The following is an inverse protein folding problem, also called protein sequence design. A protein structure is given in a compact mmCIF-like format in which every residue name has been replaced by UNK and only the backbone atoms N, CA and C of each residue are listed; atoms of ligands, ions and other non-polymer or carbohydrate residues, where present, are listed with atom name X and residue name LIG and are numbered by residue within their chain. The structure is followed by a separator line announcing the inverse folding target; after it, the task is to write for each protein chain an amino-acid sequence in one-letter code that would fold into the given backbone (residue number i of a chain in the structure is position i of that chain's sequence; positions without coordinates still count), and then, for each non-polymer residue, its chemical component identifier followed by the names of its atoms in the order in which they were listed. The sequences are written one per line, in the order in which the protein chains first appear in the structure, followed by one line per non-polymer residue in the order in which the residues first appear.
data_IF_226038919185
#
_entry.id   IF_226038919185
#
_cell.length_a   1.000
_cell.length_b   1.000
_cell.length_c   1.000
_cell.angle_alpha   90.00
_cell.angle_beta   90.00
_cell.angle_gamma   90.00
#
_symmetry.space_group_name_H-M   'P 1'
#
loop_
_entity.id
_entity.type
_entity.pdbx_description
1 polymer ?
#
# COMPACT_ATOMS: atom_id res chain seq x y z
N UNK A 1 -29.38 -9.54 17.49
CA UNK A 1 -28.13 -9.82 18.10
C UNK A 1 -27.09 -10.26 17.45
N UNK A 2 -26.67 -9.83 16.57
CA UNK A 2 -25.87 -9.83 15.27
C UNK A 2 -24.58 -9.46 15.68
N UNK A 3 -23.70 -10.25 16.40
CA UNK A 3 -22.21 -9.85 16.41
C UNK A 3 -21.93 -8.85 15.28
N UNK A 4 -21.39 -8.22 15.22
CA UNK A 4 -20.87 -7.25 14.02
C UNK A 4 -19.73 -8.30 13.94
N UNK A 5 -19.86 -8.66 12.37
CA UNK A 5 -18.62 -8.75 11.79
C UNK A 5 -17.35 -8.14 12.12
N UNK A 6 -17.26 -6.71 11.98
CA UNK A 6 -16.15 -5.46 12.71
C UNK A 6 -15.46 -5.68 13.87
N UNK A 7 -16.82 -6.38 14.78
CA UNK A 7 -15.93 -6.16 16.36
C UNK A 7 -15.34 -7.95 16.42
N UNK A 8 -15.48 -8.74 15.24
CA UNK A 8 -15.04 -10.11 15.45
C UNK A 8 -13.98 -10.04 14.80
N UNK A 9 -13.34 -8.94 13.85
CA UNK A 9 -12.20 -8.48 13.17
C UNK A 9 -11.20 -7.98 14.23
N UNK A 10 -11.76 -7.18 14.85
CA UNK A 10 -10.79 -6.32 15.77
C UNK A 10 -10.36 -7.23 17.00
N UNK A 11 -11.25 -8.11 17.56
CA UNK A 11 -11.06 -9.07 18.83
C UNK A 11 -9.72 -10.05 18.08
N UNK A 12 -9.86 -10.27 16.77
CA UNK A 12 -9.05 -11.45 16.33
C UNK A 12 -7.97 -10.75 16.12
N UNK A 13 -7.75 -10.07 15.87
CA UNK A 13 -6.67 -8.20 15.26
C UNK A 13 -5.94 -8.25 16.74
N UNK A 14 -6.64 -8.19 17.84
CA UNK A 14 -6.06 -8.24 19.24
C UNK A 14 -5.70 -9.00 20.02
N UNK A 15 -6.10 -10.52 19.80
CA UNK A 15 -5.75 -11.79 19.96
C UNK A 15 -4.57 -12.20 19.30
N UNK A 16 -4.59 -11.81 18.29
CA UNK A 16 -3.13 -12.06 17.28
C UNK A 16 -1.74 -12.32 17.90
N UNK A 17 -1.42 -13.69 17.90
CA UNK A 17 -0.12 -13.82 18.37
C UNK A 17 0.50 -14.97 18.01
N UNK A 18 2.05 -15.43 17.66
CA UNK A 18 2.94 -16.02 16.82
C UNK A 18 2.35 -17.45 16.79
N UNK A 19 1.84 -18.02 18.02
CA UNK A 19 0.98 -19.26 17.66
C UNK A 19 -0.09 -19.20 16.85
N UNK A 20 -1.03 -18.35 16.83
CA UNK A 20 -2.84 -18.38 16.15
C UNK A 20 -2.75 -17.77 14.92
N UNK A 21 -1.43 -16.79 14.53
CA UNK A 21 -1.85 -15.78 13.86
C UNK A 21 -2.04 -17.11 12.26
N UNK A 22 -1.49 -17.80 12.13
CA UNK A 22 -1.68 -18.84 10.68
C UNK A 22 -3.24 -18.99 10.56
N UNK A 23 -3.81 -19.24 11.53
CA UNK A 23 -5.13 -19.23 11.42
C UNK A 23 -6.47 -17.96 11.35
N UNK A 24 -5.58 -17.06 12.26
CA UNK A 24 -5.99 -15.45 12.21
C UNK A 24 -6.08 -15.23 10.39
N UNK A 25 -5.06 -15.45 9.70
CA UNK A 25 -4.66 -14.55 8.59
C UNK A 25 -5.44 -15.67 7.31
N UNK A 26 -5.95 -16.97 7.58
CA UNK A 26 -6.39 -17.87 6.97
C UNK A 26 -8.18 -17.10 6.76
N UNK A 27 -8.63 -17.06 8.34
CA UNK A 27 -9.98 -15.98 8.10
C UNK A 27 -10.08 -15.15 7.61
N UNK A 28 -9.17 -13.71 7.92
CA UNK A 28 -8.75 -12.28 6.87
C UNK A 28 -9.23 -12.62 5.36
N UNK A 29 -8.38 -13.93 5.05
CA UNK A 29 -8.44 -14.47 3.13
C UNK A 29 -9.60 -14.61 2.81
N UNK A 30 -10.94 -15.14 4.22
CA UNK A 30 -12.05 -15.21 3.60
C UNK A 30 -12.91 -14.15 3.46
N UNK A 31 -12.50 -12.99 4.74
CA UNK A 31 -13.45 -11.64 5.09
C UNK A 31 -13.13 -10.73 3.50
N UNK A 32 -11.89 -10.60 3.07
CA UNK A 32 -11.24 -9.99 1.77
C UNK A 32 -12.31 -10.04 0.34
N UNK A 33 -12.91 -11.49 0.91
CA UNK A 33 -13.80 -11.62 -0.36
C UNK A 33 -15.06 -11.84 -0.05
N UNK A 34 -15.34 -10.84 1.54
CA UNK A 34 -16.90 -10.12 1.32
C UNK A 34 -17.08 -9.36 0.57
N UNK A 35 -18.64 -8.90 0.20
CA UNK A 35 -19.13 -7.81 -0.69
C UNK A 35 -19.13 -6.43 -0.14
N UNK A 36 -18.90 -6.73 1.32
CA UNK A 36 -18.86 -5.47 2.17
C UNK A 36 -17.78 -4.86 1.67
N UNK A 37 -17.45 -3.86 1.40
CA UNK A 37 -16.24 -2.99 0.77
C UNK A 37 -15.56 -2.43 2.29
N UNK A 38 -16.06 -1.85 3.17
CA UNK A 38 -15.91 -1.08 4.37
C UNK A 38 -15.62 -1.98 5.22
N UNK A 39 -16.15 -3.33 5.75
CA UNK A 39 -15.43 -4.32 6.19
C UNK A 39 -14.03 -5.14 5.38
N UNK A 40 -14.41 -5.26 4.11
CA UNK A 40 -13.09 -5.93 3.39
C UNK A 40 -12.25 -4.94 3.75
N UNK A 41 -11.65 -3.65 3.74
CA UNK A 41 -11.21 -2.24 4.03
C UNK A 41 -10.35 -2.46 5.49
N UNK A 42 -11.63 -2.81 6.35
CA UNK A 42 -10.92 -3.03 7.97
C UNK A 42 -9.97 -4.10 8.28
N UNK A 43 -10.47 -5.03 7.14
CA UNK A 43 -9.85 -6.65 6.92
C UNK A 43 -8.70 -6.42 6.46
N UNK A 44 -8.31 -5.41 5.93
CA UNK A 44 -6.68 -4.98 4.99
C UNK A 44 -5.59 -4.03 5.94
N UNK A 45 -6.31 -3.65 6.94
CA UNK A 45 -5.78 -2.36 7.89
C UNK A 45 -5.33 -3.69 8.92
N UNK A 46 -6.86 -4.80 9.54
CA UNK A 46 -5.95 -5.63 10.12
C UNK A 46 -5.04 -6.42 10.02
N UNK A 47 -4.89 -6.52 8.66
CA UNK A 47 -3.63 -7.46 8.04
C UNK A 47 -2.37 -6.32 8.53
N UNK A 48 -2.31 -5.03 8.09
CA UNK A 48 -1.19 -4.55 8.35
C UNK A 48 -0.87 -4.57 9.77
N UNK A 49 -1.81 -4.28 10.50
CA UNK A 49 -1.61 -4.46 12.12
C UNK A 49 -0.89 -5.73 12.62
N UNK A 50 -1.46 -6.41 12.23
CA UNK A 50 -0.57 -8.02 12.13
C UNK A 50 1.12 -7.97 11.95
N UNK A 51 0.89 -7.37 10.75
CA UNK A 51 2.00 -7.35 10.04
C UNK A 51 2.75 -6.31 10.74
N UNK A 52 2.75 -5.44 11.63
CA UNK A 52 3.33 -4.64 12.44
C UNK A 52 3.77 -5.42 13.70
N UNK A 53 3.11 -5.44 14.20
CA UNK A 53 2.82 -6.03 15.32
C UNK A 53 3.90 -7.54 15.43
N UNK A 54 3.49 -8.34 14.72
CA UNK A 54 4.66 -9.67 14.38
C UNK A 54 5.27 -9.92 13.52
N UNK A 55 6.33 -9.50 13.50
CA UNK A 55 7.72 -9.81 13.08
C UNK A 55 8.03 -11.26 11.91
N UNK A 56 7.69 -12.04 12.00
CA UNK A 56 7.43 -13.38 11.69
C UNK A 56 6.31 -13.49 10.69
N UNK A 57 5.13 -13.06 10.58
CA UNK A 57 4.24 -13.19 9.63
C UNK A 57 4.25 -11.53 9.29
N UNK A 58 5.27 -10.90 8.51
CA UNK A 58 5.31 -9.82 8.04
C UNK A 58 5.27 -9.97 6.26
N UNK A 59 6.04 -10.89 5.96
CA UNK A 59 6.30 -11.06 4.53
C UNK A 59 5.35 -12.04 4.02
N UNK A 60 4.73 -12.77 4.69
CA UNK A 60 3.50 -13.05 4.52
C UNK A 60 2.33 -12.49 4.23
N UNK A 61 2.16 -11.79 4.76
CA UNK A 61 1.04 -10.63 5.21
C UNK A 61 1.46 -9.60 3.99
N UNK A 62 2.14 -8.70 3.61
CA UNK A 62 3.12 -8.37 2.71
C UNK A 62 2.70 -9.19 1.28
N UNK A 63 3.73 -10.24 1.12
CA UNK A 63 2.88 -10.56 -0.39
C UNK A 63 1.23 -11.17 -0.23
N UNK A 64 0.47 -11.05 0.70
CA UNK A 64 -1.02 -11.22 0.42
C UNK A 64 -1.29 -10.18 -0.38
N UNK A 65 -1.23 -9.16 0.85
CA UNK A 65 -1.03 -7.55 0.14
C UNK A 65 -0.69 -6.88 -1.15
N UNK A 66 0.17 -7.62 -1.66
CA UNK A 66 0.69 -7.41 -2.81
C UNK A 66 -0.01 -8.21 -3.88
N UNK A 67 -1.04 -9.56 -3.74
CA UNK A 67 -1.78 -9.94 -4.48
C UNK A 67 -3.04 -9.30 -4.61
N UNK A 68 -3.66 -8.65 -3.57
CA UNK A 68 -4.34 -7.54 -3.51
C UNK A 68 -4.80 -6.05 -4.36
N UNK A 69 -3.48 -6.22 -5.40
CA UNK A 69 -3.50 -5.08 -5.97
C UNK A 69 -3.55 -5.44 -7.47
N UNK A 70 -4.12 -6.25 -7.29
CA UNK A 70 -4.57 -6.85 -8.64
C UNK A 70 -6.60 -7.20 -8.56
N UNK A 71 -6.58 -6.66 -7.72
CA UNK A 71 -7.99 -6.48 -7.69
C UNK A 71 -8.62 -6.18 -8.51
N UNK A 72 -10.11 -6.21 -8.74
CA UNK A 72 -10.82 -5.83 -9.88
C UNK A 72 -11.18 -4.24 -8.95
N UNK A 73 -11.35 -4.00 -7.65
CA UNK A 73 -12.02 -3.06 -6.63
C UNK A 73 -11.19 -2.28 -6.51
N UNK A 74 -10.91 -0.95 -6.40
CA UNK A 74 -10.06 -0.07 -6.71
C UNK A 74 -10.10 0.38 -5.15
N UNK A 75 -11.08 0.46 -4.19
CA UNK A 75 -11.29 1.04 -3.21
C UNK A 75 -9.59 -0.59 -2.33
N UNK A 76 -10.28 -1.20 -2.49
CA UNK A 76 -9.76 -2.76 -2.24
C UNK A 76 -8.12 -2.81 -2.64
N UNK A 77 -7.70 -1.99 -3.76
CA UNK A 77 -6.10 -1.58 -4.27
C UNK A 77 -5.93 -0.58 -3.60
N UNK A 78 -6.84 0.64 -3.58
CA UNK A 78 -6.28 1.53 -2.63
C UNK A 78 -5.97 1.62 -1.20
N UNK A 79 -6.69 0.77 -0.47
CA UNK A 79 -6.67 0.47 1.24
C UNK A 79 -4.90 -0.44 0.91
N UNK A 80 -4.93 -1.62 0.19
CA UNK A 80 -4.42 -2.59 0.14
C UNK A 80 -2.24 -1.65 0.06
N UNK A 81 -2.76 -0.20 -0.80
CA UNK A 81 -1.62 0.58 -1.12
C UNK A 81 -0.84 0.98 -0.28
N UNK A 82 -2.12 1.78 0.68
CA UNK A 82 -1.53 2.76 2.21
C UNK A 82 -1.30 2.02 2.98
N UNK A 83 -1.50 0.36 3.36
CA UNK A 83 -1.05 -0.72 4.08
C UNK A 83 0.32 -1.16 4.23
N UNK A 84 0.57 -1.32 2.41
CA UNK A 84 2.18 -1.73 2.20
C UNK A 84 2.95 -0.59 2.41
N UNK A 85 2.48 0.53 2.24
CA UNK A 85 3.30 2.14 2.20
C UNK A 85 3.84 1.86 3.50
N UNK A 86 2.98 2.18 4.76
CA UNK A 86 3.01 2.00 6.33
C UNK A 86 4.16 0.93 6.32
N UNK A 87 3.82 -0.38 5.83
CA UNK A 87 4.63 -1.76 6.09
C UNK A 87 6.36 -1.60 5.21
N UNK A 88 6.37 -0.82 3.98
CA UNK A 88 7.50 -0.54 3.56
C UNK A 88 8.59 0.66 4.45
N UNK A 89 7.47 1.58 4.87
CA UNK A 89 8.61 2.68 6.14
C UNK A 89 8.76 1.99 7.05
N UNK A 90 8.29 0.75 7.47
CA UNK A 90 9.06 -0.08 8.66
C UNK A 90 10.38 -0.56 8.68
N UNK A 91 10.63 -1.05 7.31
CA UNK A 91 11.50 -1.77 6.64
C UNK A 91 12.47 -1.21 5.24
N UNK A 92 13.59 -0.31 5.56
CA UNK A 92 14.02 0.21 3.91
C UNK A 92 14.40 -1.14 3.20
N UNK A 93 14.45 -2.19 3.50
CA UNK A 93 14.79 -3.22 2.81
C UNK A 93 14.44 -3.20 1.51
N UNK A 94 15.29 -4.03 0.35
CA UNK A 94 15.17 -3.97 -1.12
C UNK A 94 13.85 -4.46 -1.53
N UNK A 95 12.87 -3.78 -1.48
CA UNK A 95 11.26 -4.12 -2.02
C UNK A 95 11.47 -3.18 -3.61
N UNK A 96 12.38 -3.37 -4.22
CA UNK A 96 12.12 -2.77 -5.26
C UNK A 96 11.56 -3.11 -6.68
N UNK A 97 11.28 -4.64 -6.74
CA UNK A 97 10.33 -5.20 -7.16
C UNK A 97 8.54 -4.85 -7.08
N UNK A 98 8.39 -4.42 -5.65
CA UNK A 98 7.02 -4.33 -5.18
C UNK A 98 6.87 -2.90 -5.86
N UNK A 99 7.36 -1.72 -5.70
CA UNK A 99 7.67 -0.67 -6.16
C UNK A 99 7.79 -0.61 -7.71
N UNK A 100 8.55 -1.23 -8.44
CA UNK A 100 8.57 -1.56 -9.72
C UNK A 100 6.86 -1.62 -10.56
N UNK A 101 6.00 -2.64 -9.24
CA UNK A 101 4.59 -2.75 -9.51
C UNK A 101 3.62 -2.18 -9.13
N UNK A 102 3.39 -1.22 -8.01
CA UNK A 102 3.36 -0.24 -7.44
C UNK A 102 3.30 1.03 -8.83
N UNK A 103 4.53 1.08 -9.38
CA UNK A 103 4.73 2.25 -10.33
C UNK A 103 3.79 2.41 -11.53
N UNK A 104 3.67 1.33 -11.77
CA UNK A 104 2.77 0.61 -12.62
C UNK A 104 1.10 1.08 -12.55
N UNK A 105 0.85 1.20 -11.42
CA UNK A 105 -0.54 1.34 -11.25
C UNK A 105 -0.72 2.73 -10.94
N UNK A 106 0.10 3.47 -11.08
CA UNK A 106 -0.37 4.96 -10.87
C UNK A 106 -1.23 5.41 -12.25
N UNK A 107 -1.00 4.65 -13.20
CA UNK A 107 -1.61 5.41 -14.00
C UNK A 107 -3.51 4.90 -14.31
N UNK A 108 -3.40 3.72 -13.78
CA UNK A 108 -5.14 3.17 -13.45
C UNK A 108 -5.66 3.29 -12.00
N UNK A 109 -5.22 3.91 -11.07
CA UNK A 109 -5.89 4.52 -9.81
C UNK A 109 -6.14 6.07 -9.60
N UNK A 110 -7.03 6.14 -9.17
CA UNK A 110 -7.88 7.55 -9.58
C UNK A 110 -7.90 7.85 -7.72
N UNK A 111 -7.82 6.82 -7.22
CA UNK A 111 -8.15 7.08 -5.08
C UNK A 111 -7.00 7.86 -5.21
N UNK A 112 -7.07 9.24 -4.50
CA UNK A 112 -6.22 10.18 -4.28
C UNK A 112 -4.92 9.87 -2.97
N UNK A 113 -5.31 9.26 -2.11
CA UNK A 113 -4.75 9.01 -1.34
C UNK A 113 -3.74 7.74 -1.43
N UNK A 114 -4.16 6.72 -2.50
CA UNK A 114 -3.26 5.60 -3.01
C UNK A 114 -1.91 6.23 -4.05
N UNK A 115 -2.61 7.26 -5.04
CA UNK A 115 -1.80 7.43 -5.88
C UNK A 115 -0.27 8.62 -5.09
N UNK A 116 -1.29 9.19 -3.94
CA UNK A 116 -0.13 10.18 -3.18
C UNK A 116 1.03 9.16 -2.59
N UNK A 117 0.28 8.19 -1.89
CA UNK A 117 1.78 6.65 -1.32
C UNK A 117 2.14 6.17 -2.33
N UNK A 118 1.66 5.76 -3.62
CA UNK A 118 2.39 5.00 -4.58
C UNK A 118 3.94 6.16 -4.60
N UNK A 119 3.24 7.69 -4.90
CA UNK A 119 4.36 8.51 -5.10
C UNK A 119 5.38 9.05 -4.22
N UNK A 120 4.88 8.76 -2.97
CA UNK A 120 6.14 8.97 -1.94
C UNK A 120 6.78 7.94 -2.04
N UNK A 121 6.26 6.60 -2.03
CA UNK A 121 7.37 5.32 -2.26
C UNK A 121 8.44 5.55 -3.46
N UNK A 122 7.58 5.30 -4.30
CA UNK A 122 8.63 6.11 -5.40
C UNK A 122 9.94 6.79 -5.49
N UNK A 123 9.40 7.73 -4.83
CA UNK A 123 10.24 9.62 -4.15
C UNK A 123 11.83 8.56 -3.49
N UNK A 124 11.27 7.64 -2.24
CA UNK A 124 11.47 7.22 -0.72
C UNK A 124 12.80 6.11 -1.59
N UNK A 125 12.03 5.29 -2.56
CA UNK A 125 13.48 4.44 -3.39
C UNK A 125 13.79 4.72 -4.54
N UNK A 126 14.13 5.81 -4.84
CA UNK A 126 14.19 6.49 -6.04
C UNK A 126 15.45 6.00 -6.76
N UNK A 127 16.30 5.77 -5.82
CA UNK A 127 17.73 4.67 -6.03
C UNK A 127 17.78 3.59 -6.90
N UNK A 128 16.45 2.47 -6.13
CA UNK A 128 16.26 1.51 -6.90
C UNK A 128 15.25 1.62 -8.35
N UNK A 129 14.77 2.33 -8.50
CA UNK A 129 14.15 2.38 -9.53
C UNK A 129 14.24 4.11 -10.10
N UNK A 130 16.07 4.08 -10.86
CA UNK A 130 16.36 5.38 -11.36
C UNK A 130 15.95 6.03 -12.61
N UNK A 131 15.13 4.98 -13.63
CA UNK A 131 14.07 5.37 -15.11
C UNK A 131 12.99 4.92 -14.57
N UNK A 132 12.29 4.96 -13.58
CA UNK A 132 11.00 4.91 -13.37
C UNK A 132 10.50 6.16 -12.98
N UNK A 133 11.12 6.06 -11.78
CA UNK A 133 10.64 7.91 -11.08
C UNK A 133 10.87 9.23 -11.75
N UNK A 134 11.56 9.23 -12.81
CA UNK A 134 11.62 10.22 -13.53
C UNK A 134 10.52 9.89 -14.57
N UNK A 135 10.12 9.13 -15.32
CA UNK A 135 9.03 8.57 -16.18
C UNK A 135 7.78 9.13 -15.77
N UNK A 136 7.63 8.48 -14.13
CA UNK A 136 6.21 8.60 -13.39
C UNK A 136 6.24 10.21 -13.01
N UNK A 137 7.37 11.22 -12.87
CA UNK A 137 7.02 12.35 -12.90
C UNK A 137 6.50 13.06 -14.14
N UNK A 138 7.05 12.54 -14.76
CA UNK A 138 6.75 13.29 -16.36
C UNK A 138 5.50 13.24 -16.78
N UNK A 139 4.56 11.80 -16.20
CA UNK A 139 3.35 12.02 -16.11
C UNK A 139 2.48 12.93 -15.21
N UNK A 140 3.02 12.25 -14.17
CA UNK A 140 2.05 13.13 -13.08
C UNK A 140 2.40 14.42 -13.97
N UNK A 141 3.54 15.50 -13.96
CA UNK A 141 3.57 16.52 -14.59
C UNK A 141 2.73 17.08 -15.67
N UNK A 142 2.14 15.87 -16.40
CA UNK A 142 0.71 16.55 -17.16
C UNK A 142 -0.50 16.75 -17.13
N UNK A 143 -0.62 15.69 -15.67
CA UNK A 143 -2.05 15.54 -15.32
C UNK A 143 -2.19 16.49 -14.03
N UNK A 144 -0.97 17.30 -13.61
CA UNK A 144 -0.77 17.71 -12.36
C UNK A 144 -1.55 19.02 -11.81
N UNK A 145 -2.21 19.92 -12.95
CA UNK A 145 -3.29 21.03 -12.73
C UNK A 145 -4.56 19.98 -11.77
N UNK A 146 -5.05 18.97 -12.38
CA UNK A 146 -6.06 17.62 -12.16
C UNK A 146 -6.50 17.37 -11.14
N UNK A 147 -4.81 17.35 -10.54
CA UNK A 147 -4.46 16.23 -9.28
C UNK A 147 -5.15 16.95 -7.93
N UNK A 148 -5.98 16.21 -7.08
CA UNK A 148 -6.07 16.61 -5.74
C UNK A 148 -4.40 16.74 -5.16
N UNK A 149 -4.80 17.81 -4.05
CA UNK A 149 -3.65 18.63 -3.61
C UNK A 149 -3.00 17.69 -2.64
N UNK A 150 -2.80 16.86 -1.77
CA UNK A 150 -2.30 15.30 -1.67
C UNK A 150 -1.33 14.96 -2.43
N UNK A 151 -1.94 14.60 -3.86
CA UNK A 151 -1.16 14.16 -4.81
C UNK A 151 -0.33 15.04 -5.33
N UNK A 152 -0.68 16.53 -5.57
CA UNK A 152 0.27 17.72 -5.76
C UNK A 152 1.43 17.53 -5.42
N UNK A 153 1.60 17.78 -3.42
CA UNK A 153 2.29 17.74 -2.95
C UNK A 153 3.33 16.29 -2.59
N UNK A 154 3.00 15.14 -3.40
CA UNK A 154 4.08 14.06 -3.70
C UNK A 154 4.45 14.29 -4.55
N UNK A 155 3.72 15.25 -5.72
CA UNK A 155 4.55 15.05 -6.99
C UNK A 155 5.61 16.05 -6.71
N UNK A 156 5.64 17.20 -6.08
CA UNK A 156 6.69 18.49 -5.82
C UNK A 156 7.33 17.62 -5.06
N UNK A 157 7.64 16.74 -4.05
CA UNK A 157 8.50 16.25 -3.10
C UNK A 157 9.37 15.24 -4.05
N UNK A 158 8.23 14.25 -5.13
CA UNK A 158 9.13 13.67 -6.09
C UNK A 158 10.18 13.98 -6.64
N UNK A 159 10.01 15.39 -6.90
CA UNK A 159 10.76 16.23 -8.21
C UNK A 159 11.38 16.35 -7.10
N UNK A 160 11.44 17.33 -6.20
CA UNK A 160 12.74 18.06 -4.88
C UNK A 160 14.08 16.50 -4.65
N UNK A 161 13.33 15.29 -4.30
CA UNK A 161 14.04 14.13 -4.10
C UNK A 161 14.96 13.86 -5.49
N UNK A 162 14.41 13.41 -6.27
CA UNK A 162 15.06 13.33 -7.87
C UNK A 162 15.98 14.50 -8.07
N UNK A 163 15.78 15.78 -8.21
CA UNK A 163 16.41 16.59 -8.08
C UNK A 163 18.05 16.67 -7.43
N UNK A 164 17.98 16.31 -6.31
CA UNK A 164 18.95 16.40 -5.30
C UNK A 164 19.32 14.83 -5.55
N UNK A 165 19.24 13.68 -5.91
CA UNK A 165 19.71 12.28 -5.92
C UNK A 165 20.09 12.24 -7.52
N UNK A 166 19.52 12.87 -7.99
CA UNK A 166 19.90 12.83 -9.91
C UNK A 166 20.39 13.90 -10.45
N UNK A 167 21.41 14.63 -9.77
CA UNK A 167 22.40 15.82 -9.93
C UNK A 167 23.01 15.79 -11.53
N UNK A 168 23.32 14.38 -12.41
CA UNK A 168 23.76 14.66 -13.58
C UNK A 168 22.77 14.07 -15.10
N UNK A 169 21.76 14.20 -14.55
CA UNK A 169 20.27 13.77 -15.80
C UNK A 169 20.27 15.12 -16.67
#
# INVERSE_FOLDING_TARGET
MLLHPSLQLEVLTNLANETNIPTVLREFQTYIRSMDKDFVAATIQAIGRCATNIGRVRDTCLNGLVQLLSNRDELVVAESVVVIKKLLQMQPAQHGEIIKHLAKLTDNIQVPMARASILWLIGEYCEHVPRIAPDVLRKMAKSFTAEEDIVKLQVINLAAKLYLTNSKQ
#
